data_IF_434885227385
#
_entry.id   IF_434885227385
#
_cell.length_a   1.000
_cell.length_b   1.000
_cell.length_c   1.000
_cell.angle_alpha   90.00
_cell.angle_beta   90.00
_cell.angle_gamma   90.00
#
_symmetry.space_group_name_H-M   'P 1'
#
loop_
_entity.id
_entity.type
_entity.pdbx_description
1 polymer ?
#
# COMPACT_ATOMS: atom_id res chain seq x y z
N UNK A 1 -0.61 -3.85 -22.47
CA UNK A 1 -0.71 -5.17 -22.48
C UNK A 1 -0.39 -5.93 -20.75
N UNK A 2 -0.01 -5.64 -20.04
CA UNK A 2 0.40 -5.90 -18.85
C UNK A 2 -1.11 -6.11 -18.00
N UNK A 3 -1.17 -4.87 -17.92
CA UNK A 3 -2.41 -4.68 -16.77
C UNK A 3 -3.91 -5.46 -17.31
N UNK A 4 -4.03 -5.78 -18.13
CA UNK A 4 -5.24 -6.95 -18.35
C UNK A 4 -4.92 -8.96 -17.90
N UNK A 5 -3.51 -8.65 -18.61
CA UNK A 5 -3.31 -10.36 -17.88
C UNK A 5 -2.95 -10.10 -16.14
N UNK A 6 -2.63 -9.20 -15.29
CA UNK A 6 -2.88 -8.91 -14.14
C UNK A 6 -4.43 -9.21 -13.45
N UNK A 7 -4.82 -8.11 -14.12
CA UNK A 7 -6.75 -7.99 -13.81
C UNK A 7 -6.86 -9.87 -13.97
N UNK A 8 -6.70 -10.47 -15.45
CA UNK A 8 -7.31 -11.86 -15.42
C UNK A 8 -6.92 -12.51 -14.27
N UNK A 9 -5.59 -12.23 -13.66
CA UNK A 9 -5.23 -12.93 -13.40
C UNK A 9 -5.96 -13.43 -11.64
N UNK A 10 -5.86 -11.81 -11.49
CA UNK A 10 -6.96 -11.31 -10.32
C UNK A 10 -8.46 -12.19 -10.35
N UNK A 11 -8.86 -12.17 -11.44
CA UNK A 11 -10.42 -12.90 -11.68
C UNK A 11 -10.25 -14.40 -11.46
N UNK A 12 -9.36 -14.98 -11.99
CA UNK A 12 -9.32 -16.56 -11.75
C UNK A 12 -8.68 -16.77 -10.27
N UNK A 13 -7.75 -15.66 -9.66
CA UNK A 13 -7.89 -16.35 -7.88
C UNK A 13 -9.50 -16.05 -7.29
N UNK A 14 -10.29 -15.03 -7.60
CA UNK A 14 -11.31 -14.39 -7.17
C UNK A 14 -12.08 -16.01 -7.14
N UNK A 15 -12.52 -16.44 -8.70
CA UNK A 15 -12.95 -17.58 -9.57
C UNK A 15 -12.57 -18.85 -8.37
N UNK A 16 -11.43 -18.63 -8.15
CA UNK A 16 -10.67 -20.11 -6.91
C UNK A 16 -10.88 -19.91 -5.77
N UNK A 17 -11.83 -18.99 -5.59
CA UNK A 17 -11.03 -18.94 -3.58
C UNK A 17 -10.33 -18.48 -3.06
N UNK A 18 -9.74 -18.13 -3.94
CA UNK A 18 -8.05 -17.77 -3.07
C UNK A 18 -7.92 -16.39 -3.13
N UNK A 19 -8.62 -16.27 -1.32
CA UNK A 19 -8.86 -14.68 -1.56
C UNK A 19 -7.78 -14.44 -0.91
N UNK A 20 -6.81 -14.74 -0.10
CA UNK A 20 -5.60 -13.84 0.29
C UNK A 20 -4.51 -13.86 -1.48
N UNK A 21 -4.59 -14.90 -1.90
CA UNK A 21 -3.30 -14.45 -3.06
C UNK A 21 -4.10 -13.30 -3.82
N UNK A 22 -5.17 -13.48 -4.23
CA UNK A 22 -6.46 -11.83 -4.57
C UNK A 22 -5.98 -11.22 -4.19
N UNK A 23 -6.14 -10.95 -2.62
CA UNK A 23 -5.98 -9.84 -2.16
C UNK A 23 -4.61 -9.29 -2.32
N UNK A 24 -3.48 -10.01 -1.86
CA UNK A 24 -2.04 -9.56 -2.26
C UNK A 24 -2.05 -9.78 -4.07
N UNK A 25 -2.65 -10.14 -5.15
CA UNK A 25 -2.33 -9.82 -6.17
C UNK A 25 -2.71 -8.28 -6.26
N UNK A 26 -4.31 -7.77 -5.64
CA UNK A 26 -4.86 -6.46 -5.54
C UNK A 26 -3.95 -5.23 -5.09
N UNK A 27 -3.40 -5.58 -3.62
CA UNK A 27 -2.06 -4.90 -3.63
C UNK A 27 -1.11 -4.45 -4.42
N UNK A 28 -0.87 -5.59 -5.37
CA UNK A 28 0.23 -5.35 -6.21
C UNK A 28 -0.23 -4.36 -7.15
N UNK A 29 -1.49 -4.66 -7.91
CA UNK A 29 -2.23 -3.94 -8.78
C UNK A 29 -2.38 -2.23 -8.67
N UNK A 30 -2.95 -2.60 -7.62
CA UNK A 30 -3.47 -0.92 -7.14
C UNK A 30 -3.28 -0.49 -6.11
N UNK A 31 -1.71 -0.84 -5.44
CA UNK A 31 -0.29 0.55 -4.94
C UNK A 31 0.49 -0.15 -4.76
N UNK A 32 0.98 0.09 -6.20
CA UNK A 32 2.16 -0.19 -7.01
C UNK A 32 3.80 -0.03 -6.02
N UNK A 33 3.35 1.11 -5.19
CA UNK A 33 4.41 1.34 -4.33
C UNK A 33 4.51 1.37 -2.72
N UNK A 34 3.31 0.37 -2.38
CA UNK A 34 3.11 -0.11 -1.30
C UNK A 34 3.27 -1.72 -1.17
N UNK A 35 3.66 -2.33 0.10
CA UNK A 35 4.07 -3.69 -0.16
C UNK A 35 3.99 -4.55 1.43
N UNK A 36 3.81 -5.69 1.61
CA UNK A 36 3.51 -6.34 2.81
C UNK A 36 5.31 -6.40 3.29
N UNK A 37 4.98 -5.78 4.89
CA UNK A 37 6.36 -5.45 5.25
C UNK A 37 5.93 -6.70 6.26
N UNK A 38 4.89 -7.18 6.68
CA UNK A 38 4.46 -7.81 7.84
C UNK A 38 3.28 -8.55 7.65
N UNK A 39 3.40 -10.13 7.85
CA UNK A 39 2.07 -10.17 7.92
C UNK A 39 2.46 -11.82 8.86
N UNK A 40 2.29 -11.79 10.23
CA UNK A 40 1.84 -12.56 11.57
C UNK A 40 0.83 -13.22 11.85
N UNK A 41 0.90 -13.76 12.49
CA UNK A 41 -0.29 -14.59 13.25
C UNK A 41 -0.15 -14.10 14.70
N UNK A 42 -0.79 -13.81 15.67
CA UNK A 42 -0.41 -13.60 16.94
C UNK A 42 -1.56 -13.15 17.94
N UNK A 43 -1.64 -13.56 19.12
CA UNK A 43 -3.28 -13.27 19.64
C UNK A 43 -4.26 -14.04 18.87
N UNK A 44 -4.34 -14.95 18.40
CA UNK A 44 -5.54 -15.32 17.76
C UNK A 44 -5.73 -14.45 16.35
N UNK A 45 -5.26 -13.70 15.97
CA UNK A 45 -5.62 -12.80 14.76
C UNK A 45 -4.19 -12.56 13.99
N UNK A 46 -4.52 -12.37 12.40
CA UNK A 46 -3.46 -12.16 11.39
C UNK A 46 -3.28 -11.03 11.70
N UNK A 47 -1.80 -10.56 12.05
CA UNK A 47 -1.35 -8.70 11.84
C UNK A 47 -0.75 -8.65 10.23
N UNK A 48 -1.35 -7.84 9.54
CA UNK A 48 -0.82 -7.10 8.17
C UNK A 48 -0.39 -5.95 8.35
N UNK A 49 1.12 -5.81 8.34
CA UNK A 49 1.30 -4.29 8.23
C UNK A 49 2.31 -3.83 6.36
N UNK A 50 1.09 -2.94 5.83
CA UNK A 50 2.23 -2.88 4.60
C UNK A 50 2.69 -0.95 4.87
N UNK A 51 3.90 -0.93 3.90
CA UNK A 51 5.03 -0.31 3.46
C UNK A 51 5.21 0.25 2.37
N UNK A 52 5.43 1.97 2.61
CA UNK A 52 5.81 2.27 1.02
C UNK A 52 7.06 2.15 0.69
N UNK A 53 8.11 2.20 1.88
CA UNK A 53 9.72 2.48 1.99
C UNK A 53 10.06 0.62 2.60
N UNK A 54 10.97 0.16 1.85
CA UNK A 54 11.46 -1.20 2.36
C UNK A 54 12.69 -0.46 3.43
N UNK A 55 13.36 -0.02 2.95
CA UNK A 55 14.78 0.59 3.89
C UNK A 55 14.46 1.29 4.78
N UNK A 56 13.90 2.10 5.35
CA UNK A 56 12.89 2.61 6.52
C UNK A 56 13.08 2.29 7.97
N UNK A 57 14.13 2.26 8.75
CA UNK A 57 13.62 2.06 10.38
C UNK A 57 12.00 2.41 10.43
N UNK A 58 12.22 1.01 11.64
CA UNK A 58 10.00 1.26 11.80
C UNK A 58 10.00 2.97 11.94
N UNK A 59 10.95 3.47 13.12
CA UNK A 59 10.22 4.79 13.22
C UNK A 59 10.37 6.02 12.22
N UNK A 60 10.78 5.94 11.46
CA UNK A 60 10.71 6.59 10.15
C UNK A 60 9.86 6.19 8.81
N UNK A 61 9.27 4.83 8.81
CA UNK A 61 8.68 4.14 8.03
C UNK A 61 7.19 4.80 8.18
N UNK A 62 6.19 4.72 6.99
CA UNK A 62 5.17 5.41 7.04
C UNK A 62 3.92 3.93 7.17
N UNK A 63 4.04 2.87 7.59
CA UNK A 63 3.52 1.88 7.95
C UNK A 63 2.21 1.93 8.24
N UNK A 64 1.54 1.31 7.87
CA UNK A 64 0.10 0.88 8.42
C UNK A 64 0.05 -0.92 8.66
N UNK A 65 -0.85 -0.38 9.55
CA UNK A 65 -1.07 -1.81 10.61
C UNK A 65 -2.22 -2.32 10.86
N UNK A 66 -2.77 -3.44 10.65
CA UNK A 66 -4.09 -4.17 10.72
C UNK A 66 -4.18 -5.33 11.09
N UNK A 67 -5.38 -5.80 11.74
CA UNK A 67 -5.35 -6.89 12.64
C UNK A 67 -6.83 -7.34 12.27
N UNK A 68 -6.97 -8.94 11.91
CA UNK A 68 -8.33 -9.22 11.73
C UNK A 68 -8.11 -11.09 11.80
N UNK A 69 -8.99 -11.90 12.14
CA UNK A 69 -9.23 -13.28 12.74
C UNK A 69 -9.08 -14.41 11.10
N UNK A 70 -9.48 -13.35 10.45
CA UNK A 70 -9.23 -14.48 8.87
C UNK A 70 -7.78 -13.21 8.20
N UNK A 71 -7.18 -14.12 7.67
CA UNK A 71 -6.10 -13.57 6.86
C UNK A 71 -6.04 -12.47 5.46
N UNK A 72 -7.59 -13.37 4.92
CA UNK A 72 -7.37 -12.81 3.70
C UNK A 72 -7.78 -11.22 3.96
N UNK A 73 -8.87 -11.11 5.09
CA UNK A 73 -9.40 -9.68 5.46
C UNK A 73 -8.72 -8.90 6.09
N UNK A 74 -7.78 -9.65 7.12
CA UNK A 74 -6.42 -8.62 7.62
C UNK A 74 -6.23 -7.97 6.07
N UNK A 75 -5.66 -8.93 5.30
CA UNK A 75 -4.60 -8.08 4.49
C UNK A 75 -5.63 -6.73 3.69
N UNK A 76 -7.16 -7.03 3.21
CA UNK A 76 -7.82 -5.87 2.54
C UNK A 76 -8.20 -4.62 3.81
N UNK A 77 -7.90 -5.49 5.25
CA UNK A 77 -8.25 -3.87 6.04
C UNK A 77 -6.98 -3.09 5.89
N UNK A 78 -5.35 -3.55 5.97
CA UNK A 78 -4.35 -2.87 5.43
C UNK A 78 -4.76 -1.80 3.86
N UNK A 79 -5.16 -2.97 3.14
CA UNK A 79 -5.15 -2.06 1.92
C UNK A 79 -6.51 -1.12 1.57
N UNK A 80 -7.51 -1.22 2.57
CA UNK A 80 -8.39 -0.17 2.93
C UNK A 80 -8.03 0.84 3.85
N UNK A 81 -7.24 0.80 4.74
CA UNK A 81 -6.11 1.81 5.17
C UNK A 81 -4.97 2.10 5.02
N UNK A 82 -4.84 2.03 3.82
CA UNK A 82 -3.51 2.85 3.14
C UNK A 82 -4.76 3.91 1.66
N UNK A 83 -5.77 3.07 1.06
CA UNK A 83 -6.50 3.89 0.30
C UNK A 83 -6.64 5.06 1.09
N UNK A 84 -7.22 5.00 2.59
CA UNK A 84 -8.07 6.25 3.26
C UNK A 84 -7.05 6.87 3.60
N UNK A 85 -5.92 6.88 3.87
CA UNK A 85 -4.25 7.64 3.89
C UNK A 85 -4.14 8.87 2.53
N UNK A 86 -5.04 8.57 1.52
CA UNK A 86 -4.87 9.39 0.33
C UNK A 86 -3.71 8.67 -0.74
N UNK A 87 -3.08 7.23 -0.58
CA UNK A 87 -2.68 6.38 -1.21
C UNK A 87 -3.31 6.70 -2.38
N UNK A 88 -3.52 7.66 -3.39
CA UNK A 88 -4.80 7.35 -4.64
C UNK A 88 -4.02 5.91 -5.42
N UNK A 89 -5.24 5.25 -5.45
CA UNK A 89 -5.08 3.57 -6.00
C UNK A 89 -5.55 4.21 -7.97
N UNK A 90 -4.58 3.57 -8.37
CA UNK A 90 -4.03 4.35 -9.83
C UNK A 90 -5.36 4.21 -10.82
N UNK A 91 -6.61 3.34 -10.11
CA UNK A 91 -7.71 3.20 -10.56
C UNK A 91 -8.50 5.23 -10.40
N UNK A 92 -8.53 5.60 -9.72
CA UNK A 92 -8.92 7.20 -9.17
C UNK A 92 -8.16 8.37 -9.47
N UNK A 93 -6.84 8.37 -10.26
CA UNK A 93 -6.48 9.17 -10.87
C UNK A 93 -6.82 10.41 -11.83
N UNK A 94 -7.69 11.21 -11.25
CA UNK A 94 -8.28 12.29 -11.66
C UNK A 94 -7.13 13.26 -11.82
N UNK A 95 -6.75 13.52 -13.16
CA UNK A 95 -5.66 14.20 -13.63
C UNK A 95 -5.04 15.67 -12.06
N UNK A 96 -4.23 15.14 -11.48
CA UNK A 96 -3.54 15.96 -10.55
C UNK A 96 -3.14 17.83 -11.54
N UNK A 97 -3.92 18.50 -11.00
CA UNK A 97 -3.66 19.41 -11.32
C UNK A 97 -2.17 19.96 -10.92
N UNK A 98 -0.66 19.90 -11.97
CA UNK A 98 0.45 20.37 -11.86
C UNK A 98 0.33 21.82 -10.90
N UNK A 99 0.33 21.54 -9.41
CA UNK A 99 1.39 23.11 -8.55
C UNK A 99 2.37 23.17 -9.49
N UNK A 100 2.24 24.51 -10.14
CA UNK A 100 3.52 24.68 -10.50
C UNK A 100 4.97 25.28 -9.29
N UNK A 101 5.95 24.72 -9.57
CA UNK A 101 6.97 25.51 -8.16
C UNK A 101 7.11 26.89 -8.13
N UNK A 102 6.29 27.55 -6.85
CA UNK A 102 6.36 28.49 -7.10
C UNK A 102 7.69 28.91 -6.29
N UNK A 103 8.85 29.07 -6.55
CA UNK A 103 10.30 29.61 -6.16
C UNK A 103 10.62 29.30 -4.77
N UNK A 104 10.82 28.16 -4.56
CA UNK A 104 11.35 27.84 -3.47
C UNK A 104 12.67 27.99 -3.21
N UNK A 105 13.48 28.99 -2.63
CA UNK A 105 14.59 29.37 -2.17
C UNK A 105 15.02 28.40 -1.20
N UNK A 106 15.94 27.63 -1.43
CA UNK A 106 16.47 26.38 -0.01
C UNK A 106 17.01 27.47 0.64
N UNK A 107 16.86 28.01 1.89
CA UNK A 107 17.39 28.36 3.13
C UNK A 107 18.48 27.36 3.30
N UNK A 108 19.86 27.70 3.40
CA UNK A 108 20.75 26.67 4.00
C UNK A 108 21.13 26.86 4.98
N UNK A 109 20.98 25.98 6.31
CA UNK A 109 20.88 25.56 7.90
C UNK A 109 22.41 25.55 7.86
N UNK A 110 23.35 26.59 7.81
CA UNK A 110 24.59 26.62 7.68
C UNK A 110 25.18 27.95 8.98
N UNK A 111 24.19 28.54 9.50
CA UNK A 111 24.06 29.38 10.27
C UNK A 111 23.87 29.41 11.93
N UNK A 112 23.92 28.45 12.45
CA UNK A 112 24.36 28.24 13.77
C UNK A 112 25.43 27.11 13.96
N UNK A 113 26.77 28.08 13.98
CA UNK A 113 27.83 27.72 14.98
C UNK A 113 28.30 28.73 15.98
#
# INVERSE_FOLDING_TARGET
MRRTAEAQRLDRLVAAGAWTDAALALIAIELPRWQVRRLAYDEGEWHCALSNQRDLPDWLDSAVETHHPDMATAILDAFRAVVSRGGTPHLTQAPVRAIQPTDSEPMLCENYC
#
